data_IF_340473252000
#
_entry.id   IF_340473252000
#
_cell.length_a   1.000
_cell.length_b   1.000
_cell.length_c   1.000
_cell.angle_alpha   90.00
_cell.angle_beta   90.00
_cell.angle_gamma   90.00
#
_symmetry.space_group_name_H-M   'P 1'
#
loop_
_entity.id
_entity.type
_entity.pdbx_description
1 polymer ?
#
# COMPACT_ATOMS: atom_id res chain seq x y z
N UNK A 1 1.37 -26.64 -8.94
CA UNK A 1 2.32 -25.50 -8.73
C UNK A 1 1.34 -24.80 -7.61
N UNK A 2 1.85 -23.06 -7.94
CA UNK A 2 0.60 -22.38 -6.58
C UNK A 2 -0.69 -22.05 -7.41
N UNK A 3 -0.73 -22.52 -8.52
CA UNK A 3 -2.41 -22.46 -9.33
C UNK A 3 -3.10 -23.82 -9.32
N UNK A 4 -2.85 -24.86 -9.04
CA UNK A 4 -3.00 -26.39 -8.83
C UNK A 4 -2.68 -27.05 -9.98
N UNK A 5 -2.45 -28.11 -10.54
CA UNK A 5 -2.27 -29.16 -11.06
C UNK A 5 -1.80 -28.32 -12.80
N UNK A 6 -0.54 -28.71 -13.34
CA UNK A 6 -0.83 -28.15 -14.94
C UNK A 6 0.58 -29.00 -15.67
N UNK A 7 0.51 -28.80 -16.76
CA UNK A 7 1.40 -29.60 -18.10
C UNK A 7 2.33 -27.86 -18.57
N UNK A 8 3.47 -28.70 -18.25
CA UNK A 8 4.44 -28.05 -19.21
C UNK A 8 4.84 -28.27 -20.66
N UNK A 9 4.95 -27.68 -21.12
CA UNK A 9 5.55 -27.96 -23.42
C UNK A 9 6.18 -26.68 -23.85
N UNK A 10 7.20 -26.71 -23.68
CA UNK A 10 8.04 -25.98 -24.35
C UNK A 10 8.23 -24.76 -23.44
N UNK A 11 8.43 -24.59 -22.39
CA UNK A 11 8.43 -23.33 -21.58
C UNK A 11 6.99 -23.05 -21.41
N UNK A 12 6.57 -23.13 -21.64
CA UNK A 12 4.97 -22.98 -21.40
C UNK A 12 4.09 -23.48 -20.40
N UNK A 13 3.31 -22.95 -19.20
CA UNK A 13 2.78 -23.65 -18.59
C UNK A 13 1.26 -23.51 -18.67
N UNK A 14 0.68 -24.38 -18.31
CA UNK A 14 -0.45 -24.69 -18.67
C UNK A 14 -1.53 -25.33 -17.44
N UNK A 15 -2.37 -25.06 -17.00
CA UNK A 15 -3.42 -24.87 -15.93
C UNK A 15 -4.21 -26.42 -16.92
N UNK A 16 -4.09 -27.47 -15.71
CA UNK A 16 -5.32 -28.53 -16.30
C UNK A 16 -6.89 -28.04 -15.33
N UNK A 17 -7.95 -28.55 -16.31
CA UNK A 17 -8.87 -28.21 -16.14
C UNK A 17 -9.12 -29.29 -14.78
N UNK A 18 -10.15 -28.99 -13.66
CA UNK A 18 -11.11 -29.50 -12.29
C UNK A 18 -11.06 -31.03 -13.10
N UNK A 19 -11.87 -31.22 -14.42
CA UNK A 19 -12.47 -32.35 -14.41
C UNK A 19 -11.37 -33.48 -14.91
N UNK A 20 -10.53 -33.16 -15.28
CA UNK A 20 -9.02 -33.73 -15.77
C UNK A 20 -8.02 -34.59 -14.83
N UNK A 21 -7.60 -35.69 -14.59
CA UNK A 21 -7.15 -35.83 -13.18
C UNK A 21 -5.41 -36.04 -13.76
N UNK A 22 -4.43 -35.67 -13.14
CA UNK A 22 -3.30 -35.66 -13.96
C UNK A 22 -2.25 -36.96 -14.16
N UNK A 23 -3.05 -38.39 -13.51
CA UNK A 23 -2.77 -39.07 -14.11
C UNK A 23 -3.30 -40.41 -15.01
N UNK A 24 -4.25 -39.80 -15.11
CA UNK A 24 -5.31 -40.18 -16.52
C UNK A 24 -5.23 -39.60 -18.03
N UNK A 25 -4.70 -38.78 -17.87
CA UNK A 25 -4.21 -37.74 -19.17
C UNK A 25 -2.99 -38.23 -20.24
N UNK A 26 -3.72 -38.52 -21.35
CA UNK A 26 -3.07 -39.22 -22.47
C UNK A 26 -2.28 -38.22 -23.03
N UNK A 27 -1.53 -38.51 -23.95
CA UNK A 27 -0.90 -37.61 -24.82
C UNK A 27 -2.29 -36.95 -25.77
N UNK A 28 -2.88 -37.36 -26.36
CA UNK A 28 -4.07 -37.02 -27.00
C UNK A 28 -4.24 -35.77 -26.54
N UNK A 29 -4.88 -36.03 -25.05
CA UNK A 29 -5.85 -34.67 -24.35
C UNK A 29 -4.64 -34.10 -23.84
N UNK A 30 -3.59 -34.36 -23.39
CA UNK A 30 -2.31 -32.84 -23.35
C UNK A 30 -2.30 -32.02 -24.02
N UNK A 31 -2.22 -33.07 -25.81
CA UNK A 31 -2.19 -31.95 -26.97
C UNK A 31 -3.21 -30.86 -27.32
N UNK A 32 -4.48 -32.05 -26.78
CA UNK A 32 -5.52 -30.51 -26.90
C UNK A 32 -5.85 -29.25 -25.93
N UNK A 33 -5.54 -29.77 -24.29
CA UNK A 33 -5.66 -28.72 -23.64
C UNK A 33 -4.63 -27.91 -23.91
N UNK A 34 -3.45 -28.37 -24.51
CA UNK A 34 -2.44 -27.12 -25.26
C UNK A 34 -3.01 -26.10 -26.41
N UNK A 35 -3.44 -26.73 -26.91
CA UNK A 35 -4.27 -26.56 -28.22
C UNK A 35 -5.36 -25.43 -27.93
N UNK A 36 -6.50 -25.91 -27.13
CA UNK A 36 -7.71 -25.31 -26.23
C UNK A 36 -6.83 -23.97 -25.48
N UNK A 37 -5.85 -24.12 -25.25
CA UNK A 37 -5.18 -22.77 -24.70
C UNK A 37 -5.12 -21.53 -25.88
N UNK A 38 -4.53 -22.47 -26.98
CA UNK A 38 -4.27 -21.28 -28.02
C UNK A 38 -5.56 -20.37 -28.73
N UNK A 39 -6.88 -21.07 -28.30
CA UNK A 39 -7.82 -20.58 -28.38
C UNK A 39 -8.29 -19.92 -27.86
N UNK A 40 -8.01 -19.73 -26.62
CA UNK A 40 -8.36 -18.99 -25.06
C UNK A 40 -9.17 -18.09 -25.21
N UNK A 41 -10.04 -17.35 -24.66
CA UNK A 41 -10.93 -16.11 -24.29
C UNK A 41 -10.37 -14.91 -24.52
N UNK A 42 -8.63 -14.78 -24.43
CA UNK A 42 -8.09 -13.64 -24.94
C UNK A 42 -7.82 -12.99 -26.09
N UNK A 43 -8.56 -14.02 -27.04
CA UNK A 43 -8.66 -13.65 -28.32
C UNK A 43 -10.19 -13.15 -28.62
N UNK A 44 -11.06 -13.40 -27.99
CA UNK A 44 -12.48 -13.38 -27.63
C UNK A 44 -12.52 -11.89 -26.83
N UNK A 45 -11.23 -10.99 -26.59
CA UNK A 45 -11.53 -9.84 -25.80
C UNK A 45 -11.06 -8.43 -26.95
N UNK A 46 -10.86 -8.97 -28.34
CA UNK A 46 -10.23 -8.13 -29.22
C UNK A 46 -11.80 -8.03 -29.80
N UNK A 47 -12.50 -7.05 -30.26
CA UNK A 47 -13.19 -6.57 -31.00
C UNK A 47 -13.35 -6.15 -32.59
N UNK A 48 -12.51 -5.26 -32.68
CA UNK A 48 -11.73 -4.93 -33.88
C UNK A 48 -10.53 -4.78 -34.27
N UNK A 49 -9.86 -5.24 -34.66
CA UNK A 49 -8.59 -4.92 -35.08
C UNK A 49 -8.05 -3.48 -36.15
N UNK A 50 -7.66 -2.52 -35.26
CA UNK A 50 -7.37 -1.13 -36.25
C UNK A 50 -6.12 -0.97 -36.85
N UNK A 51 -4.87 -1.86 -37.24
CA UNK A 51 -4.26 -1.52 -37.61
C UNK A 51 -2.74 -1.69 -36.46
N UNK A 52 -2.09 -1.39 -37.46
CA UNK A 52 -0.31 -0.52 -36.76
C UNK A 52 -0.17 0.82 -36.84
N UNK A 53 0.22 1.44 -35.48
CA UNK A 53 0.56 2.79 -35.58
C UNK A 53 1.93 2.94 -34.44
N UNK A 54 2.66 3.58 -34.75
CA UNK A 54 4.17 3.87 -34.06
C UNK A 54 4.93 2.29 -33.91
N UNK A 55 4.60 1.81 -34.71
CA UNK A 55 5.08 0.56 -34.32
C UNK A 55 4.06 -1.18 -33.57
N UNK A 56 3.17 -0.05 -32.97
CA UNK A 56 2.66 -0.85 -31.97
C UNK A 56 1.07 -1.28 -32.37
N UNK A 57 0.49 -2.31 -32.00
CA UNK A 57 -0.97 -3.07 -33.15
C UNK A 57 -2.03 -1.84 -31.77
N UNK A 58 -2.64 -1.53 -32.65
CA UNK A 58 -3.83 -0.77 -32.09
C UNK A 58 -4.91 -1.90 -32.54
N UNK A 59 -5.71 -2.29 -31.15
CA UNK A 59 -7.09 -2.96 -31.06
C UNK A 59 -8.16 -2.80 -30.04
N UNK A 60 -9.34 -2.65 -30.09
CA UNK A 60 -10.57 -2.19 -29.45
C UNK A 60 -10.71 -3.77 -28.63
N UNK A 61 -10.96 -3.51 -27.39
CA UNK A 61 -10.83 -4.69 -26.93
C UNK A 61 -11.96 -4.83 -25.21
N UNK A 62 -12.64 -5.50 -25.01
CA UNK A 62 -13.75 -5.96 -24.54
C UNK A 62 -12.55 -5.61 -22.82
N UNK A 63 -12.88 -5.01 -22.02
CA UNK A 63 -12.64 -4.76 -20.87
C UNK A 63 -13.86 -4.92 -19.57
N UNK A 64 -13.40 -5.12 -18.28
CA UNK A 64 -14.28 -5.01 -17.49
C UNK A 64 -15.47 -3.82 -17.02
N UNK A 65 -15.14 -2.45 -17.26
CA UNK A 65 -15.35 -1.40 -18.02
C UNK A 65 -16.04 -1.31 -18.72
N UNK A 66 -15.92 -2.02 -19.81
CA UNK A 66 -17.00 -1.07 -21.58
C UNK A 66 -15.49 -1.98 -22.09
N UNK A 67 -15.67 -1.65 -23.60
CA UNK A 67 -14.83 -1.54 -24.83
C UNK A 67 -13.96 -0.42 -24.60
N UNK A 68 -12.78 -0.50 -24.99
CA UNK A 68 -11.38 0.54 -24.48
C UNK A 68 -10.50 0.18 -26.00
N UNK A 69 -9.69 1.23 -26.47
CA UNK A 69 -8.60 1.10 -27.16
C UNK A 69 -7.60 0.52 -26.68
N UNK A 70 -6.38 -0.05 -27.35
CA UNK A 70 -5.22 -0.85 -26.67
C UNK A 70 -4.52 -0.43 -27.79
N UNK A 71 -3.04 0.32 -27.49
CA UNK A 71 -1.97 0.32 -28.19
C UNK A 71 -0.99 -0.01 -27.74
N UNK A 72 -0.22 -1.48 -27.97
CA UNK A 72 0.61 -1.45 -27.15
C UNK A 72 0.79 -1.51 -25.57
N UNK A 73 1.67 -0.99 -24.73
CA UNK A 73 0.82 -0.38 -23.14
C UNK A 73 0.20 0.48 -22.57
N UNK A 74 -0.11 1.40 -23.63
CA UNK A 74 -1.20 2.62 -23.72
C UNK A 74 -2.80 2.06 -23.92
N UNK A 75 -3.01 2.48 -22.93
CA UNK A 75 -5.01 2.24 -23.05
C UNK A 75 -5.51 3.50 -23.20
N UNK A 76 -6.47 3.74 -24.11
CA UNK A 76 -7.22 5.09 -24.31
C UNK A 76 -9.15 4.52 -24.06
N UNK A 77 -9.92 5.16 -23.41
CA UNK A 77 -11.09 5.00 -23.28
C UNK A 77 -11.42 4.68 -24.56
N UNK A 78 -13.01 4.73 -25.15
CA UNK A 78 -13.16 4.68 -26.41
C UNK A 78 -14.17 5.77 -26.55
N UNK A 79 -14.40 6.51 -27.34
CA UNK A 79 -15.07 7.66 -27.39
C UNK A 79 -16.75 7.17 -27.09
N UNK A 80 -17.17 8.19 -26.35
CA UNK A 80 -18.82 8.18 -25.90
C UNK A 80 -19.81 7.73 -26.99
N UNK A 81 -19.45 8.05 -27.96
CA UNK A 81 -20.28 8.14 -29.10
C UNK A 81 -20.39 6.50 -30.00
N UNK A 82 -19.44 5.77 -29.56
CA UNK A 82 -18.68 4.50 -30.29
C UNK A 82 -19.51 3.28 -29.18
N UNK A 83 -19.31 3.84 -27.87
CA UNK A 83 -19.49 2.93 -26.92
C UNK A 83 -20.36 1.48 -27.15
N UNK A 84 -21.45 2.30 -27.67
CA UNK A 84 -22.26 0.85 -28.31
C UNK A 84 -22.30 0.07 -29.64
N UNK A 85 -21.53 0.77 -30.53
CA UNK A 85 -20.83 0.02 -31.65
C UNK A 85 -19.35 -0.12 -31.88
N UNK A 86 -18.66 -1.08 -31.04
CA UNK A 86 -17.43 -0.86 -30.95
C UNK A 86 -16.33 -1.50 -32.27
N UNK A 87 -17.42 -1.68 -33.11
CA UNK A 87 -16.75 -2.07 -34.45
C UNK A 87 -16.58 -1.43 -35.22
N UNK A 88 -17.19 -0.20 -35.36
CA UNK A 88 -17.19 1.21 -36.60
C UNK A 88 -15.77 2.32 -35.97
N UNK A 89 -15.32 1.91 -34.70
CA UNK A 89 -14.27 2.34 -34.55
C UNK A 89 -13.00 2.94 -35.74
N UNK A 90 -12.55 4.02 -36.16
CA UNK A 90 -11.73 4.75 -37.26
C UNK A 90 -10.45 4.65 -36.45
N UNK A 91 -9.40 4.21 -37.53
CA UNK A 91 -7.92 4.32 -36.96
C UNK A 91 -7.47 5.95 -36.48
N UNK A 92 -8.22 6.66 -37.32
CA UNK A 92 -8.02 8.32 -36.85
C UNK A 92 -8.38 8.54 -35.34
N UNK A 93 -9.73 8.23 -35.07
CA UNK A 93 -10.47 8.36 -33.84
C UNK A 93 -9.23 7.55 -32.50
N UNK A 94 -9.05 6.25 -33.05
CA UNK A 94 -7.79 5.85 -32.04
C UNK A 94 -6.69 6.35 -31.58
N UNK A 95 -6.35 6.87 -32.85
CA UNK A 95 -4.77 7.51 -32.20
C UNK A 95 -5.40 8.86 -31.64
N UNK A 96 -6.67 9.71 -32.14
CA UNK A 96 -6.93 10.72 -30.91
C UNK A 96 -6.72 10.38 -29.54
N UNK A 97 -7.89 9.34 -29.75
CA UNK A 97 -8.52 8.84 -28.35
C UNK A 97 -6.95 8.49 -27.24
N UNK A 98 -5.49 7.96 -28.30
CA UNK A 98 -4.40 7.66 -27.62
C UNK A 98 -3.15 8.84 -27.20
N UNK A 99 -3.15 9.62 -28.47
CA UNK A 99 -2.77 11.25 -28.24
C UNK A 99 -3.10 12.03 -26.71
N UNK A 100 -4.10 11.95 -26.87
CA UNK A 100 -4.62 12.37 -25.48
C UNK A 100 -4.21 12.11 -24.23
N UNK A 101 -4.22 10.55 -24.14
CA UNK A 101 -3.55 9.97 -23.02
C UNK A 101 -2.18 9.77 -22.82
N UNK A 102 -1.61 9.46 -23.80
CA UNK A 102 -0.23 9.45 -23.93
C UNK A 102 0.34 10.20 -22.95
N UNK A 103 1.22 9.78 -22.04
CA UNK A 103 1.75 10.52 -20.99
C UNK A 103 2.82 11.50 -21.83
N UNK A 104 1.73 12.76 -21.78
CA UNK A 104 3.01 13.95 -22.27
C UNK A 104 4.29 13.95 -21.23
N UNK A 105 5.46 13.67 -22.17
CA UNK A 105 6.53 13.60 -20.85
C UNK A 105 6.94 15.01 -20.34
N UNK A 106 6.65 15.27 -19.47
CA UNK A 106 6.52 16.47 -18.62
C UNK A 106 5.30 16.96 -18.64
N UNK A 107 4.67 16.84 -17.84
CA UNK A 107 3.57 17.59 -16.71
C UNK A 107 2.63 16.87 -15.75
N UNK A 108 3.20 16.11 -14.85
CA UNK A 108 2.37 15.72 -13.71
C UNK A 108 1.61 16.63 -13.14
N UNK A 109 0.53 16.58 -13.60
CA UNK A 109 -0.83 17.37 -12.65
C UNK A 109 -0.58 17.22 -11.08
N UNK A 110 -0.96 17.90 -10.19
CA UNK A 110 -0.49 17.65 -8.80
C UNK A 110 -1.52 16.47 -8.30
N UNK A 111 -1.55 15.50 -7.83
CA UNK A 111 -2.35 14.41 -6.75
C UNK A 111 -2.10 15.10 -5.34
N UNK A 112 -3.36 15.26 -4.68
CA UNK A 112 -3.33 15.99 -3.41
C UNK A 112 -2.54 14.62 -2.80
N UNK A 113 -1.48 14.96 -2.23
CA UNK A 113 -1.16 13.63 -1.15
C UNK A 113 -1.37 13.76 0.15
N UNK A 114 -2.47 12.92 1.22
CA UNK A 114 -3.25 13.50 2.07
C UNK A 114 -1.09 13.31 2.91
N UNK A 115 -0.93 13.94 4.14
CA UNK A 115 0.34 13.28 4.60
C UNK A 115 0.19 12.32 5.46
N UNK A 116 1.21 11.84 5.92
CA UNK A 116 1.32 10.99 7.02
C UNK A 116 1.63 11.29 7.89
N UNK A 117 1.10 11.74 9.18
CA UNK A 117 1.32 12.37 10.64
C UNK A 117 2.36 11.09 11.32
N UNK A 118 3.44 10.87 11.46
CA UNK A 118 4.09 10.29 12.44
C UNK A 118 4.44 11.34 13.57
N UNK A 119 4.65 10.56 14.53
CA UNK A 119 4.90 10.58 16.05
C UNK A 119 6.45 10.52 16.47
N UNK A 120 6.64 11.51 16.97
CA UNK A 120 8.28 11.32 16.87
C UNK A 120 8.67 9.56 18.15
N UNK A 121 9.98 9.09 17.50
CA UNK A 121 11.01 9.04 19.02
C UNK A 121 12.19 9.67 18.84
N UNK A 122 12.68 9.96 19.94
CA UNK A 122 14.22 10.39 20.28
C UNK A 122 15.04 9.50 20.44
N UNK A 123 16.08 9.83 18.91
CA UNK A 123 17.12 9.69 18.87
C UNK A 123 18.12 9.68 17.87
N UNK A 124 18.37 10.79 18.06
CA UNK A 124 18.92 11.42 16.72
C UNK A 124 20.38 11.45 16.98
N UNK A 125 21.09 10.76 16.77
CA UNK A 125 22.57 10.40 16.07
C UNK A 125 22.45 11.50 14.44
N UNK A 126 23.45 12.42 14.42
CA UNK A 126 23.63 14.01 13.57
C UNK A 126 23.84 13.17 12.26
N UNK A 127 22.78 12.01 11.50
CA UNK A 127 23.45 12.01 10.12
C UNK A 127 22.57 12.88 8.99
N UNK A 128 23.65 13.28 8.36
CA UNK A 128 23.66 14.10 7.42
C UNK A 128 22.39 14.23 6.38
N UNK A 129 21.52 12.94 6.71
CA UNK A 129 20.19 12.91 5.42
C UNK A 129 19.16 13.38 5.63
N UNK A 130 19.00 14.25 6.16
CA UNK A 130 17.20 14.87 6.46
C UNK A 130 17.33 15.76 5.56
N UNK A 131 16.62 15.97 4.39
CA UNK A 131 16.24 16.76 3.04
C UNK A 131 16.42 17.86 3.65
N UNK A 132 16.73 18.76 2.79
CA UNK A 132 16.81 20.60 2.96
C UNK A 132 15.29 20.94 3.21
N UNK A 133 14.69 22.05 4.29
CA UNK A 133 13.48 22.42 4.35
C UNK A 133 13.32 23.34 3.24
N UNK A 134 11.88 23.57 3.01
CA UNK A 134 11.20 24.33 2.14
C UNK A 134 10.95 25.94 2.79
N UNK A 135 10.89 26.89 1.75
CA UNK A 135 10.75 28.31 1.91
C UNK A 135 9.24 27.92 3.73
N UNK A 136 8.32 27.76 3.04
CA UNK A 136 7.62 27.36 4.43
C UNK A 136 7.70 26.56 5.67
N UNK A 137 8.75 25.66 5.12
CA UNK A 137 8.92 25.20 6.71
C UNK A 137 9.70 26.29 7.56
N UNK A 138 10.80 26.68 7.18
CA UNK A 138 11.61 28.08 7.62
C UNK A 138 10.90 29.19 8.31
N UNK A 139 9.92 29.55 7.27
CA UNK A 139 9.06 30.17 8.11
C UNK A 139 8.09 29.98 9.34
N UNK A 140 7.72 28.78 9.51
CA UNK A 140 7.10 27.91 9.95
C UNK A 140 8.04 28.04 11.42
N UNK A 141 9.12 27.71 11.30
CA UNK A 141 10.36 26.89 12.03
C UNK A 141 10.50 28.33 13.12
N UNK A 142 10.62 29.27 12.37
CA UNK A 142 10.55 31.25 12.92
C UNK A 142 9.57 31.60 13.96
N UNK A 143 8.16 31.51 13.25
CA UNK A 143 7.20 31.76 13.48
C UNK A 143 6.38 31.20 14.96
N UNK A 144 6.64 29.86 14.42
CA UNK A 144 6.13 28.93 15.76
C UNK A 144 6.34 29.28 16.95
N UNK A 145 7.36 29.33 17.56
CA UNK A 145 8.09 29.63 18.99
C UNK A 145 7.12 30.82 19.21
N UNK A 146 6.53 31.91 18.10
CA UNK A 146 5.83 32.87 18.67
C UNK A 146 4.75 33.00 18.74
N UNK A 147 3.83 32.30 18.15
CA UNK A 147 2.84 31.61 18.01
C UNK A 147 2.27 30.52 19.28
N UNK A 148 3.96 30.05 19.82
CA UNK A 148 3.71 29.14 21.08
C UNK A 148 3.88 29.80 22.32
N UNK A 149 4.49 30.93 22.41
CA UNK A 149 4.66 31.82 23.19
C UNK A 149 3.04 32.66 23.92
N UNK A 150 2.17 32.76 22.53
CA UNK A 150 0.54 33.57 22.67
C UNK A 150 0.24 32.47 23.19
N UNK A 151 0.33 30.76 23.48
CA UNK A 151 -0.24 30.32 24.44
C UNK A 151 -1.65 29.48 23.20
N UNK A 152 -1.26 29.29 21.70
CA UNK A 152 -2.06 28.81 20.85
C UNK A 152 -2.05 26.97 21.11
N UNK A 153 -2.83 26.66 21.04
CA UNK A 153 -2.67 24.99 20.71
C UNK A 153 -1.70 24.32 19.35
N UNK A 154 -1.38 23.59 19.45
CA UNK A 154 -0.57 23.20 18.37
C UNK A 154 -1.53 22.90 17.15
N UNK A 155 -2.69 22.61 16.91
CA UNK A 155 -3.46 22.95 15.45
C UNK A 155 -3.52 24.01 15.42
N UNK A 156 -3.76 25.00 16.32
CA UNK A 156 -4.37 26.36 15.88
C UNK A 156 -3.23 27.37 15.64
N UNK A 157 -2.25 27.54 15.86
CA UNK A 157 -0.48 27.63 15.38
C UNK A 157 -0.53 26.98 14.10
N UNK A 158 -0.55 25.99 13.28
CA UNK A 158 -0.75 25.56 12.38
C UNK A 158 -1.18 25.91 11.57
N UNK A 159 -3.11 26.54 11.49
CA UNK A 159 -3.69 27.20 11.00
C UNK A 159 -3.25 28.71 10.58
N UNK A 160 -2.84 29.33 11.70
CA UNK A 160 -2.84 30.72 11.81
C UNK A 160 -1.35 30.98 10.77
N UNK A 161 -0.30 29.94 10.73
CA UNK A 161 0.94 30.15 9.82
C UNK A 161 0.58 29.72 8.85
N UNK A 162 -0.27 29.21 8.43
CA UNK A 162 -0.96 28.82 7.32
C UNK A 162 -1.63 29.99 6.31
N UNK A 163 -2.33 30.58 7.07
CA UNK A 163 -2.84 32.10 6.84
C UNK A 163 -2.27 33.07 6.83
N UNK A 164 -1.00 33.38 7.70
CA UNK A 164 -0.21 34.14 7.55
C UNK A 164 0.94 33.87 6.30
N UNK A 165 0.93 32.58 6.05
CA UNK A 165 1.77 32.49 4.75
C UNK A 165 1.51 33.03 3.34
N UNK A 166 -0.18 32.60 3.56
CA UNK A 166 -0.37 33.10 2.23
C UNK A 166 -0.95 34.71 2.05
N UNK A 167 -1.06 35.34 3.48
CA UNK A 167 -0.85 36.96 3.35
C UNK A 167 -0.08 37.20 2.43
N UNK A 168 1.37 37.02 3.45
CA UNK A 168 2.19 37.48 2.97
C UNK A 168 2.78 37.80 1.48
N UNK A 169 3.32 39.03 1.84
CA UNK A 169 3.92 39.36 0.16
C UNK A 169 4.94 38.48 -0.65
N UNK A 170 4.82 38.99 -2.26
CA UNK A 170 6.40 37.91 -2.69
C UNK A 170 7.72 38.48 -2.11
N UNK A 171 7.54 39.82 -1.56
CA UNK A 171 8.83 40.39 -1.23
C UNK A 171 8.85 39.96 -0.07
N UNK A 172 8.49 39.99 0.73
CA UNK A 172 8.31 39.16 2.38
C UNK A 172 8.81 37.49 2.53
N UNK A 173 8.11 36.72 1.41
CA UNK A 173 8.39 35.45 0.88
C UNK A 173 9.83 35.51 0.19
N UNK A 174 10.40 36.69 -0.24
CA UNK A 174 11.56 36.12 -0.88
C UNK A 174 13.14 36.05 0.04
N UNK A 175 13.03 36.26 1.70
CA UNK A 175 14.10 36.04 1.66
C UNK A 175 14.25 34.50 2.51
N UNK A 176 12.73 34.16 2.83
CA UNK A 176 12.39 32.62 3.34
C UNK A 176 12.64 31.44 1.89
N UNK A 177 12.46 31.93 0.50
CA UNK A 177 12.56 31.61 -0.50
C UNK A 177 14.55 31.16 -1.14
N UNK A 178 15.08 32.06 -0.98
CA UNK A 178 16.85 31.91 -0.82
C UNK A 178 16.97 31.52 0.10
N UNK A 179 16.58 31.51 1.38
CA UNK A 179 17.21 30.53 2.45
C UNK A 179 16.62 28.79 2.04
N UNK A 180 15.69 28.91 1.94
CA UNK A 180 15.77 27.02 0.91
C UNK A 180 16.62 27.01 0.05
N UNK A 181 16.77 28.15 -0.64
CA UNK A 181 17.32 27.67 -2.05
C UNK A 181 18.95 27.23 -1.30
N UNK A 182 19.64 27.97 -0.66
CA UNK A 182 20.93 27.92 0.07
C UNK A 182 20.65 26.57 0.86
N UNK A 183 19.80 26.21 1.84
CA UNK A 183 19.36 25.31 2.57
C UNK A 183 19.59 24.22 1.31
N UNK A 184 18.92 24.15 0.37
CA UNK A 184 18.28 23.20 -0.57
C UNK A 184 20.29 22.81 -1.06
N UNK A 185 20.99 23.78 -1.64
CA UNK A 185 22.10 23.80 -2.87
C UNK A 185 23.31 23.01 -1.51
N UNK A 186 23.25 23.34 -0.02
CA UNK A 186 24.15 23.28 0.68
C UNK A 186 24.46 21.32 0.79
N UNK A 187 22.35 20.89 0.96
CA UNK A 187 22.41 19.54 1.07
C UNK A 187 22.75 18.76 -0.38
N UNK A 188 22.48 19.20 -1.35
CA UNK A 188 23.36 18.80 -2.81
C UNK A 188 24.79 18.61 -2.15
N UNK A 189 25.36 19.61 -2.01
CA UNK A 189 27.13 19.81 -2.42
C UNK A 189 27.60 18.46 -0.81
N UNK A 190 26.70 18.96 0.12
CA UNK A 190 26.83 17.77 0.92
C UNK A 190 26.22 16.13 0.16
N UNK A 191 25.58 15.67 -0.07
CA UNK A 191 25.12 15.04 -0.67
C UNK A 191 26.45 14.27 -1.70
N UNK A 192 26.68 15.06 -2.51
CA UNK A 192 28.13 15.06 -3.50
C UNK A 192 29.44 14.53 -3.11
N UNK A 193 29.34 15.24 -1.82
CA UNK A 193 30.60 14.89 -1.26
C UNK A 193 30.95 13.69 -0.33
N UNK A 194 29.26 13.31 0.26
CA UNK A 194 29.28 11.72 0.53
C UNK A 194 29.25 10.92 -0.54
N UNK A 195 29.04 11.08 -2.15
CA UNK A 195 29.38 10.28 -3.17
C UNK A 195 30.80 10.52 -3.92
N UNK A 196 31.10 11.57 -4.03
CA UNK A 196 32.52 11.32 -3.85
C UNK A 196 33.31 10.90 -2.58
N UNK A 197 33.41 11.04 -1.37
CA UNK A 197 33.72 10.44 -0.53
C UNK A 197 33.57 8.69 -0.33
N UNK A 198 32.61 8.45 -0.46
CA UNK A 198 32.02 6.94 -1.03
C UNK A 198 33.00 5.69 -2.05
N UNK A 199 32.67 7.12 -3.34
CA UNK A 199 34.08 6.58 -4.03
C UNK A 199 35.03 6.49 -3.90
N UNK A 200 35.29 7.36 -3.23
CA UNK A 200 37.06 7.28 -3.47
C UNK A 200 37.45 6.03 -2.10
N UNK A 201 36.58 5.76 -1.06
CA UNK A 201 36.59 4.73 -0.04
C UNK A 201 36.21 3.30 -0.60
N UNK A 202 36.02 3.16 -2.21
CA UNK A 202 35.85 2.25 -2.59
C UNK A 202 37.26 1.64 -3.79
N UNK A 203 38.10 2.94 -3.87
CA UNK A 203 39.65 2.23 -4.46
C UNK A 203 40.61 2.48 -3.80
N UNK A 204 40.17 2.37 -2.26
CA UNK A 204 41.46 2.16 -1.31
C UNK A 204 41.60 0.44 -1.12
N UNK A 205 40.23 0.03 -1.54
CA UNK A 205 40.09 -1.22 -0.96
C UNK A 205 40.27 -2.52 -2.17
N UNK A 206 41.66 -2.27 -3.22
CA UNK A 206 42.01 -3.42 -3.94
C UNK A 206 43.48 -3.57 -4.01
N UNK A 207 43.66 -3.65 -2.75
CA UNK A 207 44.76 -4.70 -2.16
C UNK A 207 44.03 -5.84 -1.04
N UNK A 208 44.86 -6.94 -1.36
CA UNK A 208 44.70 -8.31 0.04
C UNK A 208 43.17 -9.05 -0.21
N UNK A 209 43.47 -10.05 -0.27
CA UNK A 209 42.95 -11.46 -0.19
C UNK A 209 41.46 -11.87 -1.26
N UNK A 210 42.28 -12.33 -2.10
CA UNK A 210 40.80 -13.37 -3.18
C UNK A 210 40.38 -14.66 -2.25
N UNK A 211 38.83 -14.69 -2.28
CA UNK A 211 38.25 -15.84 -2.52
C UNK A 211 36.34 -15.38 -1.97
N UNK A 212 35.68 -16.34 -2.70
CA UNK A 212 34.58 -16.15 -2.35
C UNK A 212 33.44 -15.53 -3.30
N UNK A 213 32.28 -15.70 -3.90
CA UNK A 213 31.41 -15.00 -5.24
C UNK A 213 30.56 -14.14 -4.06
N UNK A 214 30.70 -12.97 -5.09
CA UNK A 214 29.93 -12.08 -4.68
C UNK A 214 28.06 -12.49 -5.41
N UNK A 215 26.92 -12.20 -5.15
CA UNK A 215 25.25 -12.29 -4.18
C UNK A 215 25.09 -10.67 -4.73
N UNK A 216 24.56 -10.06 -5.65
CA UNK A 216 24.75 -8.75 -5.76
C UNK A 216 23.66 -7.97 -4.55
N UNK A 217 23.78 -7.25 -3.99
CA UNK A 217 22.55 -6.31 -3.21
C UNK A 217 22.73 -5.10 -3.65
N UNK A 218 21.93 -4.67 -4.44
CA UNK A 218 21.77 -3.07 -4.15
C UNK A 218 19.73 -2.80 -4.80
N UNK A 219 19.14 -4.10 -4.17
CA UNK A 219 17.65 -4.16 -3.56
C UNK A 219 17.19 -3.47 -2.21
N UNK A 220 17.91 -3.65 -1.46
CA UNK A 220 17.31 -3.63 -0.07
C UNK A 220 16.68 -2.54 0.79
N UNK A 221 17.63 -0.83 0.03
CA UNK A 221 16.90 0.30 0.29
C UNK A 221 15.31 0.70 -0.11
N UNK A 222 15.33 -0.15 -0.92
CA UNK A 222 13.82 0.32 -1.58
C UNK A 222 12.60 -0.78 -1.09
N UNK A 223 13.25 -1.95 -0.71
CA UNK A 223 12.41 -2.70 0.31
C UNK A 223 12.02 -2.46 1.27
N UNK A 224 13.18 -1.85 2.33
CA UNK A 224 12.62 -1.32 3.51
C UNK A 224 11.72 0.01 3.47
N UNK A 225 12.28 0.66 2.37
CA UNK A 225 10.72 1.95 2.95
C UNK A 225 9.46 1.69 1.91
N UNK A 226 9.39 0.43 1.16
CA UNK A 226 8.40 -0.17 0.71
C UNK A 226 7.43 -0.99 2.06
N UNK A 227 8.66 -1.57 2.84
CA UNK A 227 7.33 -2.24 3.82
C UNK A 227 7.45 -1.48 5.41
N UNK A 228 7.50 -0.03 5.24
CA UNK A 228 7.52 1.14 6.11
C UNK A 228 6.49 1.46 5.80
N UNK A 229 5.95 2.17 4.56
CA UNK A 229 4.97 2.58 4.22
C UNK A 229 3.68 1.23 4.40
N UNK A 230 4.07 0.05 4.03
CA UNK A 230 2.83 -1.01 3.96
C UNK A 230 2.57 -0.89 5.90
N UNK A 231 3.59 -0.90 6.96
CA UNK A 231 2.84 -0.81 8.53
C UNK A 231 2.28 0.34 8.36
N UNK A 232 2.62 1.62 7.81
CA UNK A 232 1.55 2.84 8.05
C UNK A 232 -0.22 2.79 7.77
N UNK A 233 0.02 2.69 6.12
CA UNK A 233 -0.83 2.07 5.82
C UNK A 233 -2.13 0.86 6.57
N UNK A 234 -1.05 0.09 7.01
CA UNK A 234 -1.78 -0.94 7.83
C UNK A 234 -2.50 -0.05 8.92
N UNK A 235 -1.39 0.67 9.77
CA UNK A 235 -2.09 1.37 10.77
C UNK A 235 -3.31 2.26 10.59
N UNK A 236 -3.07 2.90 9.29
CA UNK A 236 -4.02 3.97 9.44
C UNK A 236 -5.55 3.23 9.19
N UNK A 237 -5.60 2.13 8.29
CA UNK A 237 -6.73 1.38 8.01
C UNK A 237 -7.51 0.44 9.57
N UNK A 238 -6.48 0.27 10.27
CA UNK A 238 -6.91 0.08 11.56
C UNK A 238 -7.79 0.97 12.36
N UNK A 239 -6.88 2.16 12.16
CA UNK A 239 -7.78 3.27 13.10
C UNK A 239 -9.22 3.53 12.62
N UNK A 240 -9.56 3.44 11.22
CA UNK A 240 -10.35 4.03 10.63
C UNK A 240 -11.19 2.80 11.00
N UNK A 241 -10.83 1.37 11.10
CA UNK A 241 -11.84 0.20 11.45
C UNK A 241 -12.38 0.73 12.90
N UNK A 242 -11.60 1.17 13.95
CA UNK A 242 -11.96 1.31 15.41
C UNK A 242 -13.07 2.06 15.57
N UNK A 243 -12.70 3.71 14.31
CA UNK A 243 -13.80 4.50 14.40
C UNK A 243 -15.11 4.37 13.80
N UNK A 244 -14.74 3.50 13.06
CA UNK A 244 -16.56 2.98 12.06
C UNK A 244 -17.04 1.57 12.48
N UNK A 245 -16.57 0.88 13.82
CA UNK A 245 -17.18 -0.51 13.80
C UNK A 245 -18.24 -0.07 15.29
N UNK A 246 -18.81 0.58 15.60
CA UNK A 246 -19.67 0.87 16.77
C UNK A 246 -20.57 -0.08 17.44
N UNK A 247 -20.53 -1.57 17.11
CA UNK A 247 -20.73 -3.00 17.70
C UNK A 247 -19.34 -3.51 18.12
N UNK A 248 -18.57 -3.92 19.10
CA UNK A 248 -17.38 -4.67 19.38
C UNK A 248 -18.49 -6.13 19.30
N UNK A 249 -17.72 -7.15 19.03
CA UNK A 249 -17.73 -8.59 18.67
C UNK A 249 -18.33 -9.42 20.00
N UNK A 250 -18.85 -9.83 20.26
CA UNK A 250 -19.62 -10.18 21.79
C UNK A 250 -17.86 -10.98 22.52
N UNK A 251 -18.09 -11.12 23.50
CA UNK A 251 -16.89 -11.56 24.37
C UNK A 251 -17.10 -12.88 23.94
N UNK A 252 -15.76 -13.44 23.87
CA UNK A 252 -16.06 -15.25 24.26
C UNK A 252 -16.11 -15.88 25.42
N UNK A 253 -16.96 -16.99 25.90
CA UNK A 253 -17.35 -17.90 26.90
C UNK A 253 -15.91 -17.84 28.08
N UNK A 254 -14.99 -17.66 27.52
CA UNK A 254 -13.42 -18.34 28.49
C UNK A 254 -13.14 -16.54 29.09
N UNK A 255 -13.25 -15.38 27.74
CA UNK A 255 -12.99 -14.00 28.25
C UNK A 255 -14.04 -13.25 29.31
N UNK A 256 -15.77 -14.08 29.27
CA UNK A 256 -16.50 -13.70 30.32
C UNK A 256 -15.92 -14.54 32.01
N UNK A 257 -15.57 -15.40 31.71
CA UNK A 257 -15.02 -16.40 32.66
C UNK A 257 -13.70 -15.69 33.13
N UNK A 258 -12.96 -14.88 32.44
CA UNK A 258 -11.96 -14.26 32.89
C UNK A 258 -11.66 -13.04 33.48
N UNK A 259 -13.23 -12.27 33.03
CA UNK A 259 -13.91 -11.42 33.63
C UNK A 259 -13.69 -11.12 34.82
N UNK A 260 -14.60 -12.34 35.39
CA UNK A 260 -15.27 -12.51 36.98
C UNK A 260 -13.92 -13.27 37.60
N UNK A 261 -12.97 -14.35 37.35
CA UNK A 261 -12.25 -14.80 38.17
C UNK A 261 -10.71 -13.72 38.13
N UNK A 262 -10.41 -13.05 37.46
CA UNK A 262 -9.10 -12.74 37.44
C UNK A 262 -9.00 -11.79 38.43
N UNK A 263 -9.39 -10.39 38.66
CA UNK A 263 -9.40 -9.99 40.03
C UNK A 263 -8.95 -10.58 41.11
N UNK A 264 -9.56 -11.76 41.14
CA UNK A 264 -9.47 -12.53 42.42
C UNK A 264 -7.85 -13.25 42.47
N UNK A 265 -7.13 -13.48 40.97
CA UNK A 265 -5.98 -13.65 41.00
C UNK A 265 -5.08 -12.65 41.07
N UNK A 266 -5.50 -11.33 41.19
CA UNK A 266 -5.13 -10.28 40.67
C UNK A 266 -4.50 -9.76 42.55
N UNK A 267 -5.65 -9.95 43.42
CA UNK A 267 -5.38 -9.65 44.70
C UNK A 267 -4.03 -10.68 45.04
N UNK A 268 -3.63 -12.25 44.34
CA UNK A 268 -2.74 -12.50 44.96
C UNK A 268 -1.18 -12.42 44.22
N UNK A 269 -1.47 -11.13 44.29
CA UNK A 269 0.18 -10.31 43.88
C UNK A 269 0.60 -10.71 42.52
N UNK A 270 0.15 -11.94 41.32
CA UNK A 270 0.76 -12.07 40.20
C UNK A 270 1.15 -11.51 39.59
N UNK A 271 1.66 -11.47 38.44
CA UNK A 271 1.82 -10.88 37.17
C UNK A 271 0.29 -11.08 36.35
N UNK A 272 0.39 -10.14 35.32
CA UNK A 272 -0.68 -10.44 34.64
C UNK A 272 -0.18 -12.02 33.33
N UNK A 273 0.78 -12.06 33.24
CA UNK A 273 1.07 -13.49 32.44
C UNK A 273 1.06 -14.86 33.10
N UNK A 274 1.13 -14.60 34.57
CA UNK A 274 0.63 -15.88 35.07
C UNK A 274 -0.43 -16.25 35.54
N UNK A 275 -1.67 -15.13 35.53
CA UNK A 275 -2.96 -15.08 36.04
C UNK A 275 -3.44 -15.64 35.03
N UNK A 276 -2.84 -15.23 33.37
CA UNK A 276 -3.66 -15.50 32.43
C UNK A 276 -3.33 -17.32 32.18
N UNK A 277 -1.81 -17.79 32.55
CA UNK A 277 -1.56 -19.20 32.11
C UNK A 277 -2.70 -20.01 33.61
N UNK A 278 -2.87 -19.89 34.61
CA UNK A 278 -3.73 -19.98 35.53
C UNK A 278 -4.99 -20.29 34.97
N UNK A 279 -5.66 -19.05 34.50
CA UNK A 279 -6.86 -19.46 34.05
C UNK A 279 -7.25 -20.24 32.89
N UNK A 280 -6.18 -20.07 32.05
CA UNK A 280 -6.09 -21.15 31.04
C UNK A 280 -6.38 -22.91 31.21
N UNK A 281 -5.56 -22.83 32.25
CA UNK A 281 -5.81 -24.17 33.53
C UNK A 281 -7.01 -24.49 34.12
N UNK A 282 -7.60 -23.24 34.79
CA UNK A 282 -8.89 -23.80 35.53
C UNK A 282 -10.26 -23.68 34.27
N UNK A 283 -9.84 -22.83 33.32
CA UNK A 283 -10.86 -23.25 32.33
C UNK A 283 -10.81 -24.93 31.07
N UNK A 284 -9.74 -25.30 31.62
CA UNK A 284 -9.60 -26.34 30.76
C UNK A 284 -10.67 -27.31 31.81
N UNK A 285 -10.07 -27.54 33.13
CA UNK A 285 -11.00 -28.31 33.87
C UNK A 285 -12.19 -27.88 34.68
N UNK A 286 -12.82 -26.68 34.06
CA UNK A 286 -13.89 -26.35 35.09
C UNK A 286 -14.91 -27.03 34.04
N UNK A 287 -16.20 -27.90 35.12
CA UNK A 287 -16.86 -28.59 34.84
C UNK A 287 -18.00 -28.13 33.83
N UNK A 288 -18.54 -28.90 32.77
CA UNK A 288 -19.62 -28.71 31.85
C UNK A 288 -20.50 -27.77 31.69
N UNK A 289 -21.43 -27.52 33.42
CA UNK A 289 -22.39 -26.69 34.12
C UNK A 289 -21.89 -25.44 33.45
N UNK A 290 -20.39 -25.20 34.11
CA UNK A 290 -20.01 -23.76 34.19
C UNK A 290 -19.49 -23.04 33.19
N UNK A 291 -19.32 -23.82 32.24
CA UNK A 291 -19.07 -23.81 30.73
C UNK A 291 -19.86 -23.43 30.05
N UNK A 292 -21.34 -23.94 29.96
CA UNK A 292 -22.72 -23.73 29.50
C UNK A 292 -22.79 -22.66 30.18
N UNK A 293 -23.38 -21.73 31.16
CA UNK A 293 -23.54 -20.53 32.07
C UNK A 293 -22.54 -19.74 31.08
N UNK A 294 -21.28 -19.65 30.82
CA UNK A 294 -20.52 -18.54 29.50
C UNK A 294 -21.15 -18.61 28.53
N UNK A 295 -21.32 -19.72 27.55
CA UNK A 295 -21.71 -20.55 26.50
C UNK A 295 -23.24 -19.35 26.07
N UNK A 296 -24.21 -19.91 27.45
CA UNK A 296 -25.60 -18.69 27.18
C UNK A 296 -25.30 -17.14 27.21
N UNK A 297 -24.77 -16.90 28.17
CA UNK A 297 -24.27 -15.95 28.44
C UNK A 297 -23.69 -15.03 26.67
N UNK A 298 -22.31 -15.52 26.11
CA UNK A 298 -22.47 -15.27 24.56
C UNK A 298 -23.23 -15.51 23.82
N UNK A 299 -24.37 -16.51 23.80
CA UNK A 299 -25.37 -16.82 22.97
C UNK A 299 -26.68 -15.49 23.04
N UNK A 300 -26.44 -15.30 24.37
CA UNK A 300 -27.50 -13.73 24.69
C UNK A 300 -27.38 -12.78 23.91
N UNK A 301 -25.62 -12.28 24.22
CA UNK A 301 -24.69 -11.26 23.72
C UNK A 301 -24.62 -11.06 21.97
N UNK A 302 -24.67 -12.94 21.88
CA UNK A 302 -24.87 -12.98 20.23
C UNK A 302 -26.02 -11.83 19.62
N UNK A 303 -26.98 -12.32 20.29
CA UNK A 303 -28.51 -11.98 20.02
C UNK A 303 -29.21 -10.35 19.95
N UNK A 304 -28.48 -10.02 21.31
CA UNK A 304 -28.32 -8.72 21.26
C UNK A 304 -28.13 -8.02 20.44
N UNK A 305 -26.38 -8.78 20.50
CA UNK A 305 -25.77 -7.45 18.87
C UNK A 305 -26.37 -7.35 17.59
N UNK A 306 -27.18 -8.80 17.39
CA UNK A 306 -27.94 -9.15 16.05
C UNK A 306 -28.99 -8.33 16.00
N UNK A 307 -30.21 -7.78 17.23
CA UNK A 307 -31.17 -7.14 17.07
C UNK A 307 -30.33 -6.04 16.98
N UNK A 308 -29.72 -5.22 17.77
CA UNK A 308 -28.76 -3.92 17.57
C UNK A 308 -28.42 -3.67 15.77
N UNK A 309 -27.70 -4.99 15.03
CA UNK A 309 -27.53 -4.31 13.88
C UNK A 309 -28.24 -4.56 12.63
N UNK A 310 -29.82 -4.95 13.17
CA UNK A 310 -30.94 -5.10 12.53
C UNK A 310 -31.76 -3.86 12.36
N UNK A 311 -31.59 -3.06 13.63
CA UNK A 311 -31.90 -1.80 14.28
C UNK A 311 -31.63 -0.27 13.77
N UNK A 312 -30.27 -0.74 13.66
CA UNK A 312 -29.28 0.40 13.05
C UNK A 312 -29.03 0.49 10.98
#
# INVERSE_FOLDING_TARGET
>A
GRYGQFLLYQGTYRSLPASDDIFAIDCSRAVEIINAAAASPRSTRVLAELGEHEKQRVAVVKGRFGPYIKCGSVNAPLPEHLRDSPEDCTLEEAIEAIKLKSPQKGKASPKKKSSPTAQAKDDKSASPSKRSRSSYVIFCAEKRPQLKEKGLEFGEISKELSSMWNELSEEDKTPYVEMARLEKLKYQEASEEDSKSSTMKKAGKASKTASSPRKGSSATKKAAEKSSKKSSKKAAISRLKSINTTTKRPLSAYLHFCREKRPLLAQEGLSFGEISKRLAEKWKVVDKETKSKYEDMVRAERLSLGHEKEAT
#
